data_IF_297913828444
#
_entry.id   IF_297913828444
#
_cell.length_a   1.000
_cell.length_b   1.000
_cell.length_c   1.000
_cell.angle_alpha   90.00
_cell.angle_beta   90.00
_cell.angle_gamma   90.00
#
_symmetry.space_group_name_H-M   'P 1'
#
loop_
_entity.id
_entity.type
_entity.pdbx_description
1 polymer ?
#
# COMPACT_ATOMS: atom_id res chain seq x y z
N UNK A 1 26.76 -15.21 -11.47
CA UNK A 1 26.17 -14.10 -11.69
C UNK A 1 25.53 -14.78 -13.22
N UNK A 2 24.12 -15.05 -12.75
CA UNK A 2 23.24 -15.28 -13.58
C UNK A 2 22.71 -13.61 -13.78
N UNK A 3 22.52 -13.40 -15.29
CA UNK A 3 22.03 -12.57 -15.74
C UNK A 3 20.56 -12.15 -15.40
N UNK A 4 20.50 -11.05 -15.00
CA UNK A 4 19.01 -10.54 -14.47
C UNK A 4 18.35 -10.47 -15.69
N UNK A 5 18.84 -10.80 -16.71
CA UNK A 5 17.68 -10.28 -18.36
C UNK A 5 16.89 -11.65 -18.63
N UNK A 6 17.01 -12.56 -18.45
CA UNK A 6 16.27 -13.89 -19.21
C UNK A 6 14.44 -13.82 -18.51
N UNK A 7 14.29 -13.27 -17.51
CA UNK A 7 12.95 -13.70 -16.82
C UNK A 7 11.61 -12.58 -16.98
N UNK A 8 11.08 -13.32 -18.13
CA UNK A 8 9.64 -12.82 -18.50
C UNK A 8 9.49 -11.95 -17.18
N UNK A 9 9.06 -10.54 -17.49
CA UNK A 9 8.18 -9.41 -16.63
C UNK A 9 6.74 -9.17 -16.50
N UNK A 10 6.24 -9.21 -15.48
CA UNK A 10 4.88 -8.89 -15.02
C UNK A 10 4.62 -7.44 -14.54
N UNK A 11 4.24 -6.73 -15.66
CA UNK A 11 4.28 -4.92 -15.05
C UNK A 11 2.33 -4.97 -15.07
N UNK A 12 1.37 -4.68 -13.94
CA UNK A 12 0.45 -4.11 -13.68
C UNK A 12 -0.03 -3.00 -13.56
N UNK A 13 -0.92 -2.13 -14.33
CA UNK A 13 -1.50 -1.02 -13.90
C UNK A 13 -2.82 -0.67 -13.01
N UNK A 14 -2.60 -0.24 -11.82
CA UNK A 14 -3.52 -0.50 -10.79
C UNK A 14 -4.43 1.05 -11.00
N UNK A 15 -5.32 0.65 -10.49
CA UNK A 15 -6.43 1.85 -10.38
C UNK A 15 -7.46 1.76 -9.80
N UNK A 16 -8.10 2.80 -8.75
CA UNK A 16 -9.48 3.05 -8.03
C UNK A 16 -10.44 2.16 -8.35
N UNK A 17 -10.73 2.82 -10.27
CA UNK A 17 -12.04 2.53 -10.49
C UNK A 17 -11.83 2.18 -12.15
N UNK A 18 -12.81 2.33 -13.27
CA UNK A 18 -12.78 2.68 -14.57
C UNK A 18 -13.02 3.99 -14.57
N UNK A 19 -12.51 4.21 -15.59
CA UNK A 19 -12.12 5.71 -16.20
C UNK A 19 -11.00 6.68 -16.01
N UNK A 20 -10.11 5.95 -14.63
CA UNK A 20 -9.28 6.62 -14.35
C UNK A 20 -7.90 7.05 -15.50
N UNK A 21 -7.42 6.09 -16.27
CA UNK A 21 -6.66 5.97 -17.52
C UNK A 21 -5.88 4.98 -17.77
N UNK A 22 -5.99 3.56 -17.07
CA UNK A 22 -5.19 2.44 -17.05
C UNK A 22 -4.83 2.09 -18.71
N UNK A 23 -5.51 1.99 -19.55
CA UNK A 23 -5.38 1.28 -20.77
C UNK A 23 -4.80 2.39 -21.31
N UNK A 24 -4.90 3.75 -21.10
CA UNK A 24 -4.04 4.93 -21.73
C UNK A 24 -2.61 4.93 -21.51
N UNK A 25 -2.80 4.62 -20.20
CA UNK A 25 -0.99 5.00 -19.70
C UNK A 25 -0.31 3.91 -19.74
N UNK A 26 -1.06 2.55 -20.20
CA UNK A 26 -0.71 0.93 -20.68
C UNK A 26 -0.28 1.11 -21.90
N UNK A 27 -1.40 1.38 -22.83
CA UNK A 27 -0.80 1.39 -24.10
C UNK A 27 0.52 2.70 -25.06
N UNK A 28 0.27 3.81 -23.82
CA UNK A 28 1.40 5.17 -23.83
C UNK A 28 2.55 4.19 -23.71
N UNK A 29 2.93 3.40 -22.40
CA UNK A 29 3.88 2.60 -22.28
C UNK A 29 4.42 1.72 -22.84
N UNK A 30 3.37 1.23 -23.68
CA UNK A 30 3.69 0.03 -24.99
C UNK A 30 3.97 0.63 -26.25
N UNK A 31 3.69 1.47 -26.32
CA UNK A 31 4.09 2.48 -27.62
C UNK A 31 5.78 2.74 -27.38
N UNK A 32 6.34 3.80 -26.13
CA UNK A 32 7.25 4.09 -25.72
C UNK A 32 8.43 2.64 -26.07
N UNK A 33 7.80 1.69 -25.40
CA UNK A 33 8.87 0.08 -25.93
C UNK A 33 9.06 0.00 -27.05
N UNK A 34 7.78 -0.44 -28.07
CA UNK A 34 7.78 0.12 -29.30
C UNK A 34 9.17 0.73 -30.20
N UNK A 35 8.75 1.97 -29.95
CA UNK A 35 9.76 3.29 -30.09
C UNK A 35 11.11 2.84 -30.01
N UNK A 36 11.18 1.72 -29.06
CA UNK A 36 12.69 1.31 -28.34
C UNK A 36 13.17 0.25 -29.54
N UNK A 37 12.21 -0.34 -30.34
CA UNK A 37 12.35 -1.27 -30.93
C UNK A 37 12.34 -2.85 -30.10
N UNK A 38 11.55 -2.98 -29.42
CA UNK A 38 11.15 -3.52 -28.28
C UNK A 38 10.01 -4.55 -29.32
N UNK A 39 10.06 -5.77 -28.80
CA UNK A 39 8.93 -6.47 -30.06
C UNK A 39 7.59 -6.50 -28.84
N UNK A 40 6.27 -5.83 -29.83
CA UNK A 40 5.26 -5.99 -29.01
C UNK A 40 4.03 -6.55 -29.48
N UNK A 41 3.06 -7.04 -29.07
CA UNK A 41 1.38 -7.07 -29.57
C UNK A 41 0.52 -6.85 -28.35
N UNK A 42 -0.41 -6.37 -29.22
CA UNK A 42 -1.57 -6.23 -28.12
C UNK A 42 -2.35 -7.90 -28.40
N UNK A 43 -2.23 -8.90 -26.95
CA UNK A 43 -3.40 -9.90 -26.92
C UNK A 43 -5.07 -9.53 -26.89
N UNK A 44 -4.74 -8.67 -25.94
CA UNK A 44 -6.67 -8.03 -25.65
C UNK A 44 -6.00 -6.56 -25.09
N UNK A 45 -7.36 -5.86 -25.43
CA UNK A 45 -7.58 -4.38 -25.30
C UNK A 45 -9.15 -3.67 -24.99
N UNK A 46 -9.58 -3.17 -24.33
CA UNK A 46 -10.98 -2.75 -24.28
C UNK A 46 -11.03 -1.51 -24.53
N UNK A 47 -11.44 -1.09 -26.14
CA UNK A 47 -11.95 0.13 -25.96
C UNK A 47 -12.52 1.25 -25.38
N UNK A 48 -13.77 0.33 -25.00
CA UNK A 48 -14.92 0.59 -24.07
C UNK A 48 -15.62 1.74 -25.19
N UNK A 49 -15.78 1.93 -26.77
CA UNK A 49 -16.08 2.52 -27.65
C UNK A 49 -15.15 3.94 -27.56
N UNK A 50 -14.22 4.01 -26.49
CA UNK A 50 -12.76 5.83 -26.76
C UNK A 50 -12.36 5.78 -27.97
N UNK A 51 -12.21 6.50 -28.95
CA UNK A 51 -11.48 7.48 -30.06
C UNK A 51 -10.02 6.93 -29.95
N UNK A 52 -9.86 7.99 -28.58
CA UNK A 52 -8.25 8.34 -28.16
C UNK A 52 -7.82 6.90 -28.10
N UNK A 53 -8.41 5.91 -27.61
CA UNK A 53 -7.72 4.32 -26.96
C UNK A 53 -7.42 3.97 -28.16
N UNK A 54 -8.42 3.85 -29.53
CA UNK A 54 -8.84 3.21 -30.48
C UNK A 54 -7.55 3.67 -32.12
N UNK A 55 -7.54 5.13 -31.21
CA UNK A 55 -6.28 5.43 -32.05
C UNK A 55 -4.77 4.68 -31.75
N UNK A 56 -4.52 4.92 -30.39
CA UNK A 56 -3.22 4.11 -29.68
C UNK A 56 -3.25 2.72 -29.92
N UNK A 57 -4.50 2.05 -30.38
CA UNK A 57 -4.07 0.54 -30.57
C UNK A 57 -4.13 0.28 -32.04
N UNK A 58 -4.60 1.28 -33.00
CA UNK A 58 -4.11 1.54 -34.74
C UNK A 58 -2.35 1.00 -35.06
N UNK A 59 -1.47 1.45 -33.76
CA UNK A 59 -0.32 1.55 -34.33
C UNK A 59 0.96 0.32 -33.94
N UNK A 60 0.30 -0.62 -33.05
CA UNK A 60 0.60 -1.61 -32.51
C UNK A 60 -0.07 -2.96 -33.24
N UNK A 61 1.16 -3.85 -33.22
CA UNK A 61 0.43 -5.41 -33.94
C UNK A 61 -0.30 -5.63 -33.09
N UNK A 62 -1.45 -6.69 -33.35
CA UNK A 62 -2.80 -6.82 -32.93
C UNK A 62 -3.21 -8.18 -33.43
N UNK A 63 -2.66 -9.31 -32.19
CA UNK A 63 -3.14 -11.37 -32.35
C UNK A 63 -4.25 -10.59 -32.40
N UNK A 64 -5.08 -11.37 -33.00
CA UNK A 64 -6.77 -11.57 -33.64
C UNK A 64 -7.17 -12.58 -32.59
N UNK A 65 -8.42 -11.99 -32.08
CA UNK A 65 -8.80 -12.58 -31.19
C UNK A 65 -9.66 -13.64 -31.39
N UNK A 66 -10.01 -14.75 -30.62
CA UNK A 66 -10.29 -15.85 -30.89
C UNK A 66 -11.73 -16.12 -30.81
N UNK A 67 -12.77 -16.41 -31.68
CA UNK A 67 -14.13 -16.62 -31.58
C UNK A 67 -14.75 -17.23 -30.80
N UNK A 68 -15.32 -17.60 -29.84
CA UNK A 68 -16.14 -18.51 -29.43
C UNK A 68 -17.55 -18.34 -29.06
N UNK A 69 -18.23 -19.02 -29.16
CA UNK A 69 -19.89 -19.50 -29.25
C UNK A 69 -20.49 -19.85 -27.49
N UNK A 70 -21.04 -19.32 -27.39
CA UNK A 70 -21.45 -19.13 -25.93
C UNK A 70 -22.86 -19.15 -25.40
N UNK A 71 -23.98 -20.14 -25.71
CA UNK A 71 -25.76 -19.69 -25.36
C UNK A 71 -25.63 -19.50 -26.78
N UNK A 72 -25.48 -19.41 -28.00
CA UNK A 72 -26.00 -19.12 -29.03
C UNK A 72 -25.61 -17.14 -29.69
N UNK A 73 -24.63 -16.96 -28.77
CA UNK A 73 -23.85 -15.38 -28.60
C UNK A 73 -22.41 -15.69 -29.27
N UNK A 74 -21.06 -15.41 -30.25
CA UNK A 74 -20.28 -15.02 -30.42
C UNK A 74 -19.73 -14.16 -29.61
N UNK A 75 -19.08 -14.69 -29.12
CA UNK A 75 -17.49 -13.50 -28.25
C UNK A 75 -16.11 -13.80 -28.67
N UNK A 76 -15.71 -12.62 -28.89
CA UNK A 76 -14.09 -12.52 -29.26
C UNK A 76 -13.19 -12.75 -27.36
N UNK A 77 -12.36 -13.53 -27.81
CA UNK A 77 -11.60 -13.53 -26.56
C UNK A 77 -10.28 -13.37 -26.91
N UNK A 78 -9.29 -13.16 -26.29
CA UNK A 78 -7.78 -13.31 -26.25
C UNK A 78 -7.51 -14.33 -26.63
N UNK A 79 -6.67 -14.86 -27.85
CA UNK A 79 -6.41 -15.88 -28.72
C UNK A 79 -4.41 -16.34 -28.11
N UNK A 80 -4.68 -17.00 -26.40
CA UNK A 80 -3.24 -17.22 -26.11
C UNK A 80 -1.99 -17.91 -26.66
N UNK A 81 -3.33 -19.00 -27.45
CA UNK A 81 -1.85 -19.56 -28.51
C UNK A 81 -1.55 -19.15 -29.18
N UNK A 82 -2.28 -18.32 -29.97
CA UNK A 82 -1.42 -17.67 -31.25
C UNK A 82 -0.20 -16.86 -30.61
N UNK A 83 -0.88 -16.10 -29.64
CA UNK A 83 0.44 -15.27 -28.96
C UNK A 83 1.87 -16.06 -28.44
N UNK A 84 1.45 -17.16 -27.90
CA UNK A 84 2.54 -18.63 -27.40
C UNK A 84 3.12 -18.57 -28.85
N UNK A 85 2.67 -18.96 -29.96
CA UNK A 85 2.96 -19.32 -30.99
C UNK A 85 4.19 -18.15 -31.77
N UNK A 86 3.48 -17.10 -31.75
CA UNK A 86 4.01 -15.75 -32.36
C UNK A 86 5.41 -15.16 -31.09
N UNK A 87 5.50 -15.61 -29.62
CA UNK A 87 6.78 -15.46 -29.09
C UNK A 87 6.98 -14.18 -29.29
N UNK A 88 5.97 -12.82 -28.69
CA UNK A 88 6.54 -11.48 -28.92
C UNK A 88 7.36 -11.78 -27.36
N UNK A 89 8.34 -10.65 -27.45
CA UNK A 89 8.94 -9.58 -26.11
C UNK A 89 7.75 -9.87 -25.03
N UNK A 90 7.03 -8.80 -25.55
CA UNK A 90 6.02 -8.60 -25.07
C UNK A 90 4.58 -8.60 -25.06
N UNK A 91 3.78 -8.52 -24.38
CA UNK A 91 2.26 -8.82 -24.90
C UNK A 91 1.14 -7.41 -23.73
N UNK A 92 0.55 -6.88 -24.21
CA UNK A 92 -0.44 -6.22 -23.74
C UNK A 92 -1.74 -7.10 -23.58
N UNK A 93 -2.20 -6.83 -22.15
CA UNK A 93 -3.43 -8.01 -21.59
C UNK A 93 -4.09 -6.84 -20.76
N UNK A 94 -5.15 -6.03 -21.30
CA UNK A 94 -6.23 -5.75 -20.38
C UNK A 94 -7.52 -6.60 -19.85
N UNK A 95 -7.78 -6.12 -18.59
CA UNK A 95 -8.51 -6.63 -18.10
C UNK A 95 -8.54 -7.99 -16.83
N UNK A 96 -7.26 -7.77 -16.42
CA UNK A 96 -6.62 -9.04 -15.75
C UNK A 96 -8.01 -9.78 -15.14
N UNK A 97 -8.78 -8.96 -14.49
CA UNK A 97 -9.99 -10.16 -13.68
C UNK A 97 -10.80 -10.61 -14.79
N UNK A 98 -11.02 -10.43 -15.64
CA UNK A 98 -12.17 -11.03 -16.92
C UNK A 98 -12.03 -12.64 -16.69
N UNK A 99 -13.44 -13.21 -16.51
CA UNK A 99 -13.55 -14.04 -16.50
C UNK A 99 -13.68 -14.98 -17.78
N UNK A 100 -12.65 -15.86 -18.53
CA UNK A 100 -12.63 -16.16 -20.20
C UNK A 100 -14.73 -16.82 -20.77
N UNK A 101 -14.70 -16.39 -21.93
CA UNK A 101 -15.78 -17.52 -22.03
C UNK A 101 -15.49 -19.10 -21.54
N UNK A 102 -16.97 -19.33 -21.57
CA UNK A 102 -16.69 -21.26 -21.64
C UNK A 102 -16.43 -22.01 -22.81
N UNK A 103 -15.24 -22.69 -22.50
CA UNK A 103 -15.23 -22.84 -23.62
C UNK A 103 -13.56 -22.63 -24.11
N UNK A 104 -12.81 -21.68 -23.42
CA UNK A 104 -11.08 -20.83 -23.38
C UNK A 104 -10.33 -22.07 -22.64
N UNK A 105 -9.67 -22.42 -22.78
CA UNK A 105 -8.19 -23.30 -22.34
C UNK A 105 -8.54 -22.76 -20.86
N UNK A 106 -8.06 -21.61 -19.91
CA UNK A 106 -8.18 -21.47 -18.77
C UNK A 106 -9.55 -20.44 -18.40
N UNK A 107 -9.92 -20.70 -17.19
CA UNK A 107 -10.90 -20.26 -16.84
C UNK A 107 -10.96 -18.73 -16.30
N UNK A 108 -9.51 -17.99 -16.18
CA UNK A 108 -9.61 -16.55 -15.74
C UNK A 108 -8.41 -15.93 -16.78
N UNK A 109 -8.65 -14.57 -16.83
CA UNK A 109 -7.49 -14.22 -17.82
C UNK A 109 -6.13 -13.91 -16.94
N UNK A 110 -6.48 -13.94 -15.63
CA UNK A 110 -5.19 -13.63 -15.45
C UNK A 110 -4.09 -15.12 -15.40
N UNK A 111 -5.17 -16.26 -15.25
CA UNK A 111 -4.31 -17.56 -15.66
C UNK A 111 -3.42 -17.81 -16.88
N UNK A 112 -3.99 -16.99 -18.49
CA UNK A 112 -3.62 -16.96 -19.38
C UNK A 112 -2.29 -15.88 -19.46
N UNK A 113 -2.57 -15.00 -18.43
CA UNK A 113 -1.08 -14.13 -18.32
C UNK A 113 -0.19 -14.88 -17.07
N UNK A 114 -0.43 -15.96 -16.46
CA UNK A 114 0.78 -16.57 -15.73
C UNK A 114 1.52 -17.59 -17.00
N UNK A 115 0.28 -18.21 -17.80
CA UNK A 115 0.94 -19.06 -19.18
C UNK A 115 1.90 -18.23 -20.16
N UNK A 116 1.41 -16.85 -20.62
CA UNK A 116 2.57 -16.15 -21.09
C UNK A 116 3.69 -15.90 -20.14
N UNK A 117 3.46 -15.84 -19.41
CA UNK A 117 4.71 -15.34 -18.48
C UNK A 117 5.72 -16.92 -18.29
N UNK A 118 5.29 -18.41 -18.64
CA UNK A 118 5.90 -19.21 -18.35
C UNK A 118 6.48 -19.91 -19.08
N UNK A 119 5.90 -19.02 -20.40
CA UNK A 119 6.56 -19.31 -21.79
C UNK A 119 7.76 -17.93 -22.61
N UNK A 120 7.87 -17.30 -20.99
CA UNK A 120 8.81 -16.77 -21.65
C UNK A 120 8.52 -14.83 -21.74
N UNK A 121 7.39 -15.11 -22.33
CA UNK A 121 6.76 -13.48 -22.79
C UNK A 121 6.23 -12.69 -21.54
N UNK A 122 6.72 -11.66 -21.95
CA UNK A 122 6.44 -10.64 -20.59
C UNK A 122 5.27 -9.82 -20.85
N UNK A 123 4.69 -9.32 -19.40
CA UNK A 123 3.45 -9.00 -19.79
C UNK A 123 2.84 -7.76 -19.38
N UNK A 124 2.10 -6.95 -19.89
CA UNK A 124 1.73 -5.37 -19.83
C UNK A 124 0.10 -5.54 -19.19
N UNK A 125 -0.63 -5.61 -17.77
CA UNK A 125 -1.84 -5.28 -17.82
C UNK A 125 -2.02 -4.91 -17.04
N UNK A 126 -3.75 -4.54 -17.14
CA UNK A 126 -4.45 -3.41 -15.88
C UNK A 126 -5.30 -4.15 -14.89
N UNK A 127 -5.91 -3.58 -13.88
CA UNK A 127 -6.87 -4.12 -13.12
C UNK A 127 -7.50 -3.18 -12.25
N UNK A 128 -8.78 -3.11 -11.55
CA UNK A 128 -9.21 -2.13 -11.02
C UNK A 128 -8.77 -2.77 -9.48
N UNK A 129 -8.70 -2.03 -8.31
CA UNK A 129 -8.74 -2.47 -6.68
C UNK A 129 -9.68 -2.93 -6.64
N UNK A 130 -10.57 -3.18 -6.94
CA UNK A 130 -12.00 -3.94 -6.67
C UNK A 130 -11.87 -5.18 -6.99
N UNK A 131 -11.45 -6.10 -7.69
CA UNK A 131 -11.13 -7.32 -8.26
C UNK A 131 -10.13 -7.95 -7.52
N UNK A 132 -9.56 -7.50 -6.58
CA UNK A 132 -8.52 -8.11 -5.57
C UNK A 132 -9.42 -8.75 -4.31
N UNK A 133 -9.20 -10.00 -4.25
CA UNK A 133 -10.29 -11.39 -4.00
C UNK A 133 -10.60 -10.75 -2.35
N UNK A 134 -9.12 -10.42 -1.62
CA UNK A 134 -9.35 -10.31 -0.11
C UNK A 134 -9.77 -8.96 -0.06
N UNK A 135 -10.26 -7.91 -0.61
CA UNK A 135 -10.80 -6.49 -0.69
C UNK A 135 -12.42 -6.58 -0.97
N UNK A 136 -12.87 -7.73 -1.10
CA UNK A 136 -14.37 -8.19 -1.83
C UNK A 136 -14.95 -7.74 -0.75
N UNK A 137 -14.92 -7.96 0.29
CA UNK A 137 -15.56 -7.77 1.65
C UNK A 137 -16.05 -6.34 2.28
N UNK A 138 -14.98 -5.52 1.67
CA UNK A 138 -14.64 -4.07 2.18
C UNK A 138 -14.91 -3.28 1.01
N UNK A 139 -15.13 -4.22 -0.04
CA UNK A 139 -15.66 -3.19 -1.60
C UNK A 139 -17.34 -3.40 -1.20
N UNK A 140 -17.66 -4.11 -0.97
CA UNK A 140 -19.33 -4.51 -0.64
C UNK A 140 -20.08 -3.72 0.17
N UNK A 141 -19.16 -4.23 1.25
CA UNK A 141 -19.50 -2.91 2.29
C UNK A 141 -19.45 -1.23 2.05
N UNK A 142 -18.63 -0.93 1.43
CA UNK A 142 -18.27 0.75 0.62
C UNK A 142 -19.52 0.86 -0.41
N UNK A 143 -19.44 -0.01 -1.10
CA UNK A 143 -20.19 0.39 -2.38
C UNK A 143 -21.68 -0.47 -2.47
N UNK A 144 -21.92 -1.34 -1.73
CA UNK A 144 -22.77 -2.03 -1.82
C UNK A 144 -23.00 -3.03 -3.30
N UNK A 145 -21.89 -2.65 -4.22
CA UNK A 145 -21.72 -3.73 -5.34
C UNK A 145 -21.17 -5.34 -4.94
N UNK A 146 -21.46 -6.36 -5.11
CA UNK A 146 -20.70 -7.77 -5.08
C UNK A 146 -19.74 -8.00 -6.07
N UNK A 147 -18.76 -7.64 -6.18
CA UNK A 147 -17.89 -8.08 -7.56
C UNK A 147 -17.46 -9.76 -7.47
N UNK A 148 -17.96 -10.10 -8.60
CA UNK A 148 -18.33 -11.68 -9.08
C UNK A 148 -16.65 -11.90 -9.72
N UNK A 149 -15.99 -10.86 -10.29
CA UNK A 149 -14.56 -11.12 -10.65
C UNK A 149 -13.69 -11.18 -10.50
N UNK A 150 -12.65 -11.86 -9.55
CA UNK A 150 -11.60 -11.60 -8.72
C UNK A 150 -10.51 -12.05 -9.46
N UNK A 151 -9.61 -11.57 -8.90
CA UNK A 151 -7.77 -12.03 -9.20
C UNK A 151 -7.40 -12.05 -7.44
N UNK A 152 -6.62 -13.33 -7.27
CA UNK A 152 -6.56 -13.92 -6.45
C UNK A 152 -5.02 -12.87 -5.49
N UNK A 153 -4.78 -12.33 -4.16
CA UNK A 153 -3.64 -11.51 -4.29
C UNK A 153 -2.41 -12.40 -4.01
N UNK A 154 -2.51 -13.54 -4.30
CA UNK A 154 -1.17 -13.94 -4.53
C UNK A 154 -0.55 -13.75 -6.15
N UNK A 155 -1.43 -13.67 -7.00
CA UNK A 155 -0.90 -13.06 -8.36
C UNK A 155 -0.02 -12.03 -8.53
N UNK A 156 -0.62 -11.31 -7.37
CA UNK A 156 -0.21 -9.82 -7.74
C UNK A 156 1.84 -10.33 -7.04
N UNK A 157 2.09 -11.15 -6.36
CA UNK A 157 3.44 -11.71 -5.75
C UNK A 157 4.65 -11.87 -7.22
N UNK A 158 3.85 -12.18 -8.24
CA UNK A 158 4.42 -12.38 -9.32
C UNK A 158 4.56 -11.25 -10.13
N UNK A 159 4.39 -10.03 -9.97
CA UNK A 159 4.17 -8.82 -10.24
C UNK A 159 6.02 -8.05 -10.09
N UNK A 160 6.68 -7.83 -11.17
CA UNK A 160 7.89 -7.11 -11.03
C UNK A 160 7.69 -6.01 -11.31
N UNK A 161 6.77 -5.06 -11.55
CA UNK A 161 6.26 -3.65 -11.70
C UNK A 161 4.50 -3.66 -11.18
N UNK A 162 4.04 -2.79 -9.69
CA UNK A 162 2.76 -2.26 -9.96
C UNK A 162 2.76 -0.63 -10.01
N UNK A 163 2.15 -0.25 -10.71
CA UNK A 163 1.75 1.04 -11.26
C UNK A 163 0.50 1.86 -10.86
N UNK A 164 0.12 2.48 -10.20
CA UNK A 164 -0.85 3.46 -9.74
C UNK A 164 -1.01 4.28 -10.99
N UNK A 165 -2.14 4.36 -11.12
CA UNK A 165 -3.13 5.17 -12.05
C UNK A 165 -4.08 6.06 -11.61
N UNK A 166 -3.27 7.14 -11.07
CA UNK A 166 -4.50 7.95 -10.17
C UNK A 166 -4.85 9.27 -11.01
N UNK A 167 -6.69 9.61 -10.64
CA UNK A 167 -6.91 10.65 -10.86
C UNK A 167 -7.52 11.37 -9.39
N UNK A 168 -7.78 12.19 -9.20
CA UNK A 168 -8.81 12.86 -8.51
C UNK A 168 -10.49 12.62 -8.84
N UNK A 169 -10.85 12.18 -7.41
CA UNK A 169 -12.38 11.85 -7.83
C UNK A 169 -13.37 12.61 -8.04
N UNK A 170 -13.15 14.41 -8.19
CA UNK A 170 -13.94 14.64 -8.75
C UNK A 170 -13.49 15.18 -10.72
N UNK A 171 -12.39 14.73 -11.03
CA UNK A 171 -11.99 14.77 -11.98
C UNK A 171 -12.45 13.04 -12.89
N UNK A 172 -12.69 12.20 -11.61
CA UNK A 172 -13.39 10.75 -12.54
C UNK A 172 -15.11 11.07 -12.50
N UNK A 173 -15.16 11.48 -11.65
CA UNK A 173 -16.82 11.70 -11.58
C UNK A 173 -17.05 12.74 -12.70
N UNK A 174 -15.96 14.02 -13.30
CA UNK A 174 -16.58 14.80 -14.43
C UNK A 174 -16.39 13.93 -15.68
N UNK A 175 -15.14 13.33 -15.71
CA UNK A 175 -15.20 12.27 -17.18
C UNK A 175 -16.55 11.41 -17.00
N UNK A 176 -17.01 10.56 -16.29
CA UNK A 176 -18.09 9.90 -16.38
C UNK A 176 -19.61 10.82 -16.47
N UNK A 177 -19.78 11.91 -15.86
CA UNK A 177 -20.82 12.80 -16.65
C UNK A 177 -20.78 13.20 -18.05
N UNK A 178 -19.36 12.79 -18.46
CA UNK A 178 -19.22 13.69 -19.78
C UNK A 178 -19.79 12.25 -20.90
N UNK A 179 -20.35 11.39 -20.52
CA UNK A 179 -20.02 10.10 -21.19
C UNK A 179 -19.04 9.31 -21.65
N UNK A 180 -17.78 9.10 -21.17
CA UNK A 180 -16.67 8.97 -21.70
C UNK A 180 -16.35 7.05 -21.86
N UNK A 181 -17.15 6.20 -20.75
CA UNK A 181 -16.76 5.36 -20.39
C UNK A 181 -18.34 4.84 -20.05
N UNK A 182 -19.26 5.35 -20.19
CA UNK A 182 -20.83 4.47 -19.17
C UNK A 182 -22.32 4.96 -21.04
N UNK A 183 -22.55 4.18 -21.09
CA UNK A 183 -23.91 4.37 -21.64
C UNK A 183 -24.71 5.48 -20.84
N UNK A 184 -25.39 6.51 -21.57
CA UNK A 184 -26.21 7.89 -21.24
C UNK A 184 -27.14 7.42 -19.88
N UNK A 185 -27.91 6.34 -20.09
CA UNK A 185 -28.86 6.29 -19.32
C UNK A 185 -28.33 5.72 -18.08
N UNK A 186 -27.45 4.89 -17.88
CA UNK A 186 -26.99 4.03 -16.51
C UNK A 186 -25.77 5.48 -16.24
N UNK A 187 -25.44 6.23 -16.25
CA UNK A 187 -24.76 7.44 -16.04
C UNK A 187 -25.01 7.79 -14.75
N UNK A 188 -26.37 8.59 -14.39
CA UNK A 188 -26.89 8.66 -13.12
C UNK A 188 -26.69 7.67 -12.35
N UNK A 189 -27.64 6.14 -12.70
CA UNK A 189 -27.70 5.43 -11.55
C UNK A 189 -25.92 5.01 -10.80
N UNK A 190 -24.97 4.79 -12.28
CA UNK A 190 -23.94 5.19 -11.33
C UNK A 190 -23.04 6.04 -11.18
N UNK A 191 -23.27 6.97 -11.13
CA UNK A 191 -22.74 8.46 -9.87
C UNK A 191 -23.82 8.03 -8.80
N UNK A 192 -24.90 7.46 -8.57
CA UNK A 192 -25.70 7.67 -7.33
C UNK A 192 -25.47 6.19 -6.69
N UNK A 193 -24.74 5.17 -7.29
CA UNK A 193 -24.06 3.94 -6.42
C UNK A 193 -22.75 3.99 -6.51
N UNK A 194 -22.26 3.20 -7.53
CA UNK A 194 -20.05 3.01 -7.57
C UNK A 194 -19.46 3.84 -7.49
N UNK A 195 -20.07 5.67 -7.98
CA UNK A 195 -19.46 6.57 -8.52
C UNK A 195 -19.73 7.91 -7.69
N UNK A 196 -20.28 7.34 -5.82
CA UNK A 196 -20.43 8.06 -5.36
C UNK A 196 -18.98 8.43 -4.91
N UNK A 197 -18.85 9.99 -3.98
CA UNK A 197 -17.77 10.54 -3.68
C UNK A 197 -17.12 9.75 -2.63
N UNK A 198 -17.77 8.85 -1.25
CA UNK A 198 -17.33 8.70 -0.54
C UNK A 198 -16.91 7.26 -1.16
N UNK A 199 -17.12 6.49 -1.59
CA UNK A 199 -17.36 5.09 -2.56
C UNK A 199 -16.16 5.55 -3.12
N UNK A 200 -15.50 6.42 -3.82
CA UNK A 200 -14.06 6.54 -4.37
C UNK A 200 -13.32 7.17 -4.28
N UNK A 201 -13.20 8.06 -3.42
CA UNK A 201 -12.09 8.00 -1.93
C UNK A 201 -11.76 6.79 -1.56
N UNK A 202 -12.57 5.65 -0.69
CA UNK A 202 -12.08 4.84 -0.31
C UNK A 202 -11.26 3.75 -1.01
N UNK A 203 -11.66 3.98 -2.72
CA UNK A 203 -11.34 2.92 -3.37
C UNK A 203 -10.16 3.10 -3.79
N UNK A 204 -9.61 4.75 -4.04
CA UNK A 204 -8.17 5.56 -4.12
C UNK A 204 -7.44 5.21 -3.16
N UNK A 205 -8.12 5.16 -1.72
CA UNK A 205 -7.03 4.80 -0.70
C UNK A 205 -6.76 3.64 -0.76
N UNK A 206 -7.44 2.47 -0.97
CA UNK A 206 -7.51 1.22 -0.90
C UNK A 206 -6.00 0.96 -2.17
N UNK A 207 -6.23 1.44 -3.42
CA UNK A 207 -5.29 1.55 -4.65
C UNK A 207 -3.83 1.79 -3.96
N UNK A 208 -3.90 3.06 -3.62
CA UNK A 208 -2.42 3.92 -3.29
C UNK A 208 -2.11 2.93 -2.14
N UNK A 209 -2.84 1.91 -1.26
CA UNK A 209 -2.14 1.42 -0.11
C UNK A 209 -1.67 -0.14 -0.42
N UNK A 210 -2.69 -0.64 -1.24
CA UNK A 210 -2.01 -1.58 -2.16
C UNK A 210 -0.90 -1.50 -2.73
N UNK A 211 -0.46 -0.53 -3.79
CA UNK A 211 1.63 -0.03 -4.33
C UNK A 211 2.13 0.12 -3.04
N UNK A 212 1.61 1.15 -2.36
CA UNK A 212 2.73 0.95 -1.06
C UNK A 212 3.09 -0.62 -0.22
N UNK A 213 2.13 -1.40 -0.42
CA UNK A 213 2.08 -2.63 0.16
C UNK A 213 3.37 -3.18 -0.54
N UNK A 214 2.90 -3.29 -2.04
CA UNK A 214 3.83 -4.16 -2.22
C UNK A 214 5.24 -3.58 -2.91
N UNK A 215 5.22 -2.24 -2.78
CA UNK A 215 7.11 -1.35 -3.03
C UNK A 215 7.54 -1.83 -1.40
N UNK A 216 6.66 -2.03 -0.49
CA UNK A 216 7.20 -2.64 0.42
C UNK A 216 7.91 -3.80 0.74
N UNK A 217 7.35 -5.10 -0.10
CA UNK A 217 7.95 -6.34 0.03
C UNK A 217 8.93 -6.19 -0.95
N UNK A 218 8.74 -5.70 -2.33
CA UNK A 218 10.22 -5.65 -2.98
C UNK A 218 11.73 -4.69 -2.37
N UNK A 219 11.19 -3.89 -1.77
CA UNK A 219 12.46 -3.13 -1.19
C UNK A 219 12.89 -4.61 -0.28
N UNK A 220 12.50 -4.71 0.99
CA UNK A 220 12.65 -5.92 1.51
C UNK A 220 13.11 -6.67 1.11
N UNK A 221 13.18 -7.88 -0.07
CA UNK A 221 13.25 -8.67 -0.82
C UNK A 221 15.04 -8.11 -1.53
N UNK A 222 15.26 -6.92 -2.07
CA UNK A 222 16.13 -6.64 -2.11
C UNK A 222 17.39 -6.57 -1.73
N UNK A 223 16.76 -5.91 -0.68
CA UNK A 223 17.53 -5.36 0.48
C UNK A 223 17.99 -6.58 1.52
N UNK A 224 17.10 -7.82 1.73
CA UNK A 224 17.63 -9.24 1.82
C UNK A 224 18.75 -9.66 0.95
N UNK A 225 18.76 -9.71 -0.39
CA UNK A 225 19.80 -10.16 -1.36
C UNK A 225 20.90 -9.36 -1.03
N UNK A 226 20.74 -8.12 -1.17
CA UNK A 226 21.84 -7.09 -1.31
C UNK A 226 22.54 -6.70 0.38
N UNK A 227 21.95 -7.49 1.08
CA UNK A 227 22.78 -7.41 2.44
C UNK A 227 22.44 -6.15 3.29
N UNK A 228 21.68 -5.51 3.07
CA UNK A 228 21.31 -4.22 3.46
C UNK A 228 19.98 -3.88 4.17
N UNK A 229 20.21 -3.38 5.83
CA UNK A 229 19.06 -3.28 6.23
C UNK A 229 18.01 -3.24 5.84
N UNK A 230 16.37 -3.29 6.53
CA UNK A 230 15.53 -3.66 6.29
C UNK A 230 14.84 -2.09 6.41
N UNK A 231 14.10 -1.52 5.40
CA UNK A 231 13.13 -0.36 5.40
C UNK A 231 11.86 -0.90 6.13
N UNK A 232 11.62 -0.45 7.38
CA UNK A 232 10.58 -0.18 7.90
C UNK A 232 8.78 0.48 7.56
N UNK A 233 7.88 -0.80 7.93
CA UNK A 233 6.85 -0.29 7.44
C UNK A 233 6.06 -0.11 9.27
N UNK A 234 4.42 0.63 8.67
CA UNK A 234 4.78 1.61 8.98
C UNK A 234 5.09 2.05 11.40
N UNK A 235 5.66 2.99 11.23
CA UNK A 235 6.08 3.01 12.73
C UNK A 235 4.72 2.92 13.68
N UNK A 236 4.79 2.38 14.85
CA UNK A 236 4.45 2.70 16.03
C UNK A 236 4.94 2.72 17.29
N UNK A 237 4.73 4.19 17.25
CA UNK A 237 5.90 4.95 17.63
C UNK A 237 5.50 5.06 18.96
N UNK A 238 6.62 4.61 20.44
CA UNK A 238 6.12 5.53 21.99
C UNK A 238 7.42 6.29 22.22
N UNK A 239 6.84 7.64 22.57
CA UNK A 239 7.86 8.34 23.06
C UNK A 239 7.35 8.53 24.71
N UNK A 240 8.45 7.90 25.64
CA UNK A 240 8.66 7.68 26.75
C UNK A 240 8.78 8.97 27.82
N UNK A 241 8.00 9.90 28.47
CA UNK A 241 7.89 11.33 28.79
C UNK A 241 8.09 10.92 30.49
N UNK A 242 9.31 11.80 31.41
CA UNK A 242 9.39 11.99 32.35
C UNK A 242 8.64 13.35 33.12
N UNK A 243 8.60 13.38 34.23
CA UNK A 243 8.04 14.78 35.01
C UNK A 243 8.84 15.64 35.12
N UNK A 244 10.20 15.21 35.19
CA UNK A 244 11.75 16.14 34.60
C UNK A 244 12.56 16.36 33.81
N UNK A 245 12.32 17.50 33.36
CA UNK A 245 12.88 18.15 31.76
C UNK A 245 11.56 18.06 30.98
N UNK A 246 12.75 18.41 29.88
CA UNK A 246 11.84 18.89 28.17
C UNK A 246 12.11 17.81 27.71
N UNK A 247 10.92 17.44 27.13
CA UNK A 247 10.69 16.46 26.06
C UNK A 247 10.09 16.25 24.88
N UNK A 248 10.63 17.73 24.47
CA UNK A 248 10.58 18.49 23.24
C UNK A 248 11.84 18.27 22.14
N UNK A 249 12.62 17.20 22.77
CA UNK A 249 13.44 16.30 22.03
C UNK A 249 13.31 15.31 21.51
N UNK A 250 12.39 14.31 22.80
CA UNK A 250 12.05 13.26 22.17
C UNK A 250 10.82 13.50 21.21
N UNK A 251 9.81 14.47 22.01
CA UNK A 251 8.62 14.41 20.91
C UNK A 251 9.00 14.88 19.45
N UNK A 252 10.05 16.07 19.37
CA UNK A 252 10.19 16.49 17.85
C UNK A 252 10.49 14.53 17.16
N UNK A 253 11.46 14.35 18.01
CA UNK A 253 12.48 13.16 17.31
C UNK A 253 10.85 11.97 16.48
N UNK A 254 10.41 11.72 17.74
CA UNK A 254 8.84 10.72 17.62
C UNK A 254 7.95 11.31 16.65
N UNK A 255 7.57 12.34 16.19
CA UNK A 255 6.66 13.08 15.02
C UNK A 255 7.72 12.56 13.85
N UNK A 256 9.26 12.78 14.21
CA UNK A 256 9.65 12.82 12.61
C UNK A 256 10.08 11.41 12.06
N UNK A 257 9.45 10.15 12.88
CA UNK A 257 9.93 8.83 12.62
C UNK A 257 8.50 8.00 12.62
N UNK A 258 7.11 8.81 12.90
CA UNK A 258 5.92 8.70 12.65
C UNK A 258 5.37 9.11 11.12
N UNK A 259 5.70 10.23 10.96
CA UNK A 259 5.75 10.88 9.62
C UNK A 259 4.34 11.48 9.41
N UNK A 260 3.72 11.78 8.20
CA UNK A 260 2.72 11.84 7.95
C UNK A 260 1.23 10.73 7.94
N UNK A 261 1.61 9.96 8.04
CA UNK A 261 0.98 8.82 7.47
C UNK A 261 0.42 7.78 8.68
N UNK A 262 1.16 7.54 9.99
CA UNK A 262 0.45 6.98 11.28
C UNK A 262 -0.07 7.92 12.22
N UNK A 263 -0.98 8.42 12.38
CA UNK A 263 -1.67 9.58 13.56
C UNK A 263 -2.37 9.05 14.09
N UNK A 264 -2.64 7.30 14.38
CA UNK A 264 -3.04 6.35 15.23
C UNK A 264 -2.78 5.78 15.63
N UNK A 265 -0.98 5.50 15.77
CA UNK A 265 -0.27 4.50 16.17
C UNK A 265 0.87 5.19 17.19
N UNK A 266 0.74 6.73 17.49
CA UNK A 266 1.46 7.56 17.80
C UNK A 266 1.57 7.54 19.39
N UNK A 267 2.12 7.31 20.19
CA UNK A 267 1.93 7.62 21.69
C UNK A 267 3.32 8.25 22.77
N UNK A 268 2.58 9.54 22.84
CA UNK A 268 3.10 10.18 24.22
C UNK A 268 2.96 9.15 26.04
N UNK A 269 3.94 8.70 25.80
CA UNK A 269 3.57 7.85 27.66
C UNK A 269 4.42 8.41 28.19
N UNK A 270 3.59 8.77 30.02
CA UNK A 270 4.18 9.20 30.90
C UNK A 270 3.32 7.94 32.30
N UNK A 271 4.11 7.53 33.33
CA UNK A 271 3.78 6.83 34.13
C UNK A 271 4.17 7.64 35.80
N UNK A 272 2.88 7.82 36.13
CA UNK A 272 2.94 8.34 37.37
C UNK A 272 2.98 7.28 38.51
N UNK A 273 4.18 7.44 38.96
CA UNK A 273 4.74 6.99 40.45
C UNK A 273 4.24 7.44 41.55
N UNK A 274 4.21 6.75 42.89
CA UNK A 274 3.63 6.90 44.33
C UNK A 274 4.12 8.37 44.51
N UNK A 275 5.37 8.75 44.27
CA UNK A 275 5.93 10.33 44.60
C UNK A 275 5.54 11.42 43.73
N UNK A 276 5.16 11.06 42.08
CA UNK A 276 4.32 12.03 41.38
C UNK A 276 3.09 12.20 41.54
N UNK A 277 2.16 11.48 42.35
CA UNK A 277 0.62 11.65 42.45
C UNK A 277 0.16 13.20 43.07
N UNK A 278 -1.03 13.31 42.53
CA UNK A 278 -1.48 14.55 42.77
C UNK A 278 -1.19 14.97 44.76
N UNK A 279 -0.27 16.48 44.35
CA UNK A 279 -0.29 16.70 45.79
C UNK A 279 1.00 16.19 46.30
N UNK A 280 1.87 15.78 45.88
CA UNK A 280 3.63 15.32 46.11
C UNK A 280 4.46 15.21 44.88
N UNK A 281 3.66 15.84 43.76
CA UNK A 281 4.31 16.37 42.90
C UNK A 281 5.06 17.86 42.76
N UNK A 282 6.24 17.90 42.18
CA UNK A 282 6.77 19.17 42.57
C UNK A 282 6.16 20.56 41.69
N UNK A 283 5.48 21.52 41.92
CA UNK A 283 4.77 22.70 40.80
C UNK A 283 5.21 22.91 39.93
N UNK A 284 6.96 22.72 39.64
CA UNK A 284 7.56 23.04 38.62
C UNK A 284 8.02 21.83 37.88
N UNK A 285 7.88 20.57 38.37
CA UNK A 285 7.71 19.49 37.75
C UNK A 285 6.48 19.17 36.97
N UNK A 286 5.23 19.30 38.11
CA UNK A 286 4.10 19.60 37.31
C UNK A 286 4.10 20.55 36.10
N UNK A 287 4.38 21.26 36.46
CA UNK A 287 4.45 22.42 35.45
C UNK A 287 5.44 22.00 33.84
N UNK A 288 6.06 21.55 33.87
CA UNK A 288 6.99 21.36 33.16
C UNK A 288 6.38 20.36 32.06
N UNK A 289 5.34 18.82 33.12
CA UNK A 289 5.03 17.98 32.14
C UNK A 289 3.88 18.60 31.31
N UNK A 290 2.90 19.32 32.46
CA UNK A 290 2.26 19.83 31.52
C UNK A 290 2.35 20.39 30.28
N UNK A 291 3.54 21.02 29.98
CA UNK A 291 4.10 21.37 29.04
C UNK A 291 4.07 20.58 27.62
N UNK A 292 4.83 19.06 28.02
CA UNK A 292 5.24 18.07 27.65
C UNK A 292 4.20 17.68 26.86
N UNK A 293 3.18 17.24 27.79
CA UNK A 293 1.83 16.81 27.45
C UNK A 293 1.10 17.97 26.79
N UNK A 294 0.67 19.20 26.54
CA UNK A 294 0.47 19.89 25.42
C UNK A 294 0.92 20.17 23.70
N UNK A 295 2.70 19.83 23.90
CA UNK A 295 3.56 19.95 22.89
C UNK A 295 3.10 18.62 22.14
N UNK A 296 3.16 17.62 23.46
CA UNK A 296 2.82 15.98 22.13
C UNK A 296 1.14 16.02 21.66
N UNK A 297 0.30 16.69 21.97
CA UNK A 297 -1.19 16.60 21.86
C UNK A 297 -0.92 17.77 20.52
N UNK A 298 -0.18 18.93 20.29
CA UNK A 298 -0.18 20.00 19.42
C UNK A 298 0.85 19.03 18.19
N UNK A 299 1.90 17.95 18.37
CA UNK A 299 2.34 16.95 17.12
C UNK A 299 1.47 16.09 16.47
N UNK A 300 0.42 15.96 17.18
CA UNK A 300 -0.83 14.59 17.09
C UNK A 300 -0.28 13.66 17.84
N UNK A 301 -0.06 12.89 18.70
CA UNK A 301 0.58 12.03 19.56
C UNK A 301 -0.85 11.42 20.67
N UNK A 302 -0.96 10.75 21.03
CA UNK A 302 -2.02 9.81 22.11
C UNK A 302 -1.15 9.67 23.27
N UNK A 303 -1.73 10.94 23.95
CA UNK A 303 -1.27 11.26 25.56
C UNK A 303 -1.77 9.87 26.43
N UNK A 304 -0.68 9.42 27.27
CA UNK A 304 -1.35 7.80 27.90
C UNK A 304 -0.27 8.26 28.73
N UNK A 305 -1.63 7.70 29.98
CA UNK A 305 -1.59 8.14 31.57
C UNK A 305 -1.33 6.99 32.39
N UNK A 306 0.02 6.46 32.65
CA UNK A 306 -0.56 5.16 33.15
C UNK A 306 -0.20 5.47 34.95
N UNK A 307 -0.16 4.43 36.15
CA UNK A 307 -0.18 4.39 37.08
C UNK A 307 0.70 2.99 37.51
N UNK A 308 1.98 3.76 37.73
CA UNK A 308 2.69 2.38 38.79
C UNK A 308 4.09 2.78 39.52
N UNK A 309 3.73 1.82 40.66
CA UNK A 309 5.35 2.12 41.66
C UNK A 309 6.41 1.19 40.47
N UNK A 310 6.43 0.62 39.25
CA UNK A 310 7.07 -0.06 38.41
C UNK A 310 7.31 0.82 37.03
N UNK A 311 7.92 1.43 36.90
CA UNK A 311 8.00 2.34 35.43
C UNK A 311 8.16 1.64 34.23
N UNK A 312 9.22 0.44 34.50
CA UNK A 312 10.07 -0.03 33.07
C UNK A 312 8.78 -1.59 33.44
N UNK A 313 7.98 -1.64 33.83
CA UNK A 313 7.35 -3.16 33.72
C UNK A 313 5.66 -2.57 33.15
N UNK A 314 5.27 -1.14 33.63
CA UNK A 314 4.07 -0.68 32.87
C UNK A 314 4.27 -0.18 31.33
N UNK A 315 5.50 -0.02 30.80
CA UNK A 315 6.12 0.50 29.54
C UNK A 315 6.16 -0.58 28.99
N UNK A 316 6.52 -1.65 29.42
CA UNK A 316 6.74 -3.09 28.60
C UNK A 316 5.39 -3.93 28.43
N UNK A 317 4.62 -3.55 29.22
CA UNK A 317 3.32 -3.84 28.99
C UNK A 317 2.44 -3.15 28.18
N UNK A 318 2.72 -1.81 28.17
CA UNK A 318 1.95 -1.09 27.15
C UNK A 318 2.42 -1.26 26.15
N UNK A 319 3.50 -1.14 25.90
CA UNK A 319 4.55 -1.49 24.51
C UNK A 319 4.16 -3.09 23.53
N UNK A 320 3.83 -4.15 24.99
CA UNK A 320 3.12 -5.58 23.90
C UNK A 320 2.04 -5.00 23.91
N UNK A 321 1.34 -4.73 24.44
CA UNK A 321 -0.46 -4.39 24.31
C UNK A 321 -0.73 -3.95 23.32
N UNK A 322 0.08 -2.78 22.67
CA UNK A 322 0.11 -2.21 21.90
C UNK A 322 0.63 -2.17 20.11
N UNK A 323 1.73 -3.29 20.35
CA UNK A 323 2.74 -3.80 19.17
C UNK A 323 3.24 -2.62 18.80
N UNK A 324 4.31 -2.13 20.01
CA UNK A 324 4.77 -1.16 19.47
C UNK A 324 6.53 -1.58 18.64
N UNK A 325 6.96 -1.02 17.83
CA UNK A 325 7.79 -0.92 17.00
C UNK A 325 9.00 -0.08 17.34
N UNK A 326 8.82 1.37 17.36
CA UNK A 326 9.69 2.30 17.84
C UNK A 326 9.46 2.62 19.63
N UNK A 327 10.60 2.50 20.28
CA UNK A 327 10.20 3.20 21.55
C UNK A 327 11.11 3.99 22.07
N UNK A 328 11.11 5.19 22.34
CA UNK A 328 12.09 6.44 22.60
C UNK A 328 11.53 7.16 23.79
N UNK A 329 13.53 6.77 24.21
CA UNK A 329 14.01 7.35 25.81
C UNK A 329 14.75 8.75 25.63
N UNK A 330 14.58 9.08 26.64
CA UNK A 330 15.45 10.37 27.15
C UNK A 330 16.92 9.42 27.06
N UNK A 331 17.99 9.98 27.36
CA UNK A 331 19.46 9.98 28.26
C UNK A 331 19.58 10.24 29.46
N UNK A 332 18.42 9.45 30.75
CA UNK A 332 18.69 10.43 31.87
C UNK A 332 20.13 11.18 32.46
N UNK A 333 19.63 11.99 32.94
CA UNK A 333 20.66 12.77 33.81
C UNK A 333 21.32 12.02 35.07
N UNK A 334 21.18 10.70 34.83
CA UNK A 334 22.17 9.74 36.19
C UNK A 334 23.29 9.74 36.08
N UNK A 335 24.00 9.74 37.30
CA UNK A 335 25.57 9.56 37.56
C UNK A 335 25.57 8.17 36.71
N UNK A 336 27.08 8.26 35.87
CA UNK A 336 27.33 7.11 35.10
C UNK A 336 27.58 5.49 35.82
N UNK A 337 27.44 5.96 37.36
CA UNK A 337 27.82 4.70 38.33
C UNK A 337 26.34 4.11 38.72
N UNK A 338 25.13 5.30 38.52
CA UNK A 338 23.83 4.28 38.82
C UNK A 338 23.49 3.85 37.35
N UNK A 339 23.94 3.97 35.80
CA UNK A 339 23.47 3.23 35.10
C UNK A 339 24.47 2.03 34.74
N UNK A 340 25.48 1.76 35.63
CA UNK A 340 25.87 0.54 36.10
C UNK A 340 25.62 -0.76 36.82
N UNK A 341 24.50 0.24 38.20
CA UNK A 341 23.99 -0.45 39.20
C UNK A 341 22.50 -1.01 38.50
N UNK A 342 22.05 -0.39 37.74
CA UNK A 342 20.67 -0.40 37.36
C UNK A 342 20.87 -0.58 35.86
N UNK A 343 21.09 -0.65 34.74
CA UNK A 343 21.41 -1.37 33.63
C UNK A 343 20.04 -2.05 32.94
N UNK A 344 19.14 -2.26 33.78
CA UNK A 344 18.02 -2.34 32.97
C UNK A 344 16.73 -1.98 32.64
N UNK A 345 16.08 -1.24 32.10
CA UNK A 345 15.12 -0.49 31.29
C UNK A 345 15.59 -0.66 29.87
N UNK A 346 16.22 -0.17 29.35
CA UNK A 346 16.54 -0.49 28.03
C UNK A 346 17.31 -1.65 27.28
N UNK A 347 17.64 -3.00 27.93
CA UNK A 347 18.51 -4.37 28.22
C UNK A 347 17.14 -4.83 28.61
N UNK A 348 16.28 -4.48 29.46
CA UNK A 348 14.95 -5.24 29.41
C UNK A 348 14.32 -5.41 28.16
N UNK A 349 13.73 -4.10 27.66
CA UNK A 349 13.18 -3.68 26.48
C UNK A 349 13.64 -4.20 25.36
N UNK A 350 14.97 -4.46 25.22
CA UNK A 350 15.58 -5.06 24.05
C UNK A 350 15.44 -6.91 24.24
N UNK A 351 15.36 -7.02 25.53
CA UNK A 351 14.87 -8.47 25.51
C UNK A 351 13.49 -9.14 25.85
N UNK A 352 12.67 -7.90 25.71
CA UNK A 352 11.45 -8.67 26.37
C UNK A 352 10.40 -8.02 25.23
N UNK A 353 10.73 -7.01 23.82
CA UNK A 353 10.40 -6.68 23.28
C UNK A 353 11.27 -6.69 21.85
N UNK A 354 11.23 -8.02 21.33
CA UNK A 354 12.34 -8.39 20.24
C UNK A 354 12.09 -7.24 19.06
N UNK A 355 10.77 -6.96 18.86
CA UNK A 355 10.61 -6.55 17.64
C UNK A 355 10.28 -5.14 17.50
N UNK A 356 11.00 -4.34 18.62
CA UNK A 356 11.28 -3.12 18.75
C UNK A 356 12.70 -2.66 18.64
N UNK A 357 12.74 -1.60 17.57
CA UNK A 357 13.70 -0.43 17.78
C UNK A 357 13.77 0.09 18.73
N UNK A 358 15.11 0.21 19.56
CA UNK A 358 15.35 1.54 20.55
C UNK A 358 16.18 2.43 20.65
N UNK A 359 15.37 3.79 20.65
CA UNK A 359 16.12 5.05 20.38
C UNK A 359 16.32 5.80 21.28
N UNK A 360 17.84 6.64 22.05
CA UNK A 360 18.07 7.32 23.01
C UNK A 360 18.83 8.22 22.86
N UNK A 361 18.01 9.47 23.15
CA UNK A 361 18.33 10.80 22.19
C UNK A 361 18.85 11.64 23.80
N UNK A 362 20.01 12.16 23.48
CA UNK A 362 20.82 12.99 24.46
C UNK A 362 19.91 13.98 25.13
N UNK A 363 19.40 14.41 26.45
CA UNK A 363 18.87 15.12 27.04
C UNK A 363 19.90 16.65 27.38
N UNK A 364 19.55 17.73 26.32
CA UNK A 364 19.69 18.87 26.34
C UNK A 364 19.88 19.68 28.18
N UNK A 365 20.95 20.25 28.92
CA UNK A 365 20.41 20.23 30.23
C UNK A 365 20.09 21.50 30.22
#
# INVERSE_FOLDING_TARGET
MVEESERAKLRIYIGAAAGVGKTLQMLEDAHALSNRGVDIVIGAVETHGREETREMVRDLEIIAPEKLEYRGAVFDEMNLQAIIERKPTVVVVDELAHTNIEGAKNRKRYEDVLELLENGISVITAVNIQHIESLNDVIRRTTGVQVRETVPDLFFKRADEIIDVDVSVDTLRTRLRQGKFNSVEKIQQSLNNFFRKGNLATLRELALRQVALHQSVQDHEYREREGLEQAVIPEKVMVCMASRGSAKTLLRTGARIVGRHAYRDWFAVYVETPQEEPGRISPEAYATLQENIKFAETLGATVVKLKSARVVDALLEFARENEITHVIFGQSARSRWQILWKGSIINRFLREVKDAAVHVIPLEK
#
